data_IF_581012641935
#
_entry.id   IF_581012641935
#
_cell.length_a   1.000
_cell.length_b   1.000
_cell.length_c   1.000
_cell.angle_alpha   90.00
_cell.angle_beta   90.00
_cell.angle_gamma   90.00
#
_symmetry.space_group_name_H-M   'P 1'
#
loop_
_entity.id
_entity.type
_entity.pdbx_description
1 polymer ?
#
# COMPACT_ATOMS: atom_id res chain seq x y z
N UNK A 1 -45.39 4.73 -15.69
CA UNK A 1 -43.83 3.64 -15.88
C UNK A 1 -42.81 4.10 -14.86
N UNK A 2 -42.12 3.01 -14.05
CA UNK A 2 -41.45 3.00 -13.04
C UNK A 2 -40.53 2.93 -13.69
N UNK A 3 -39.05 3.20 -12.70
CA UNK A 3 -37.82 2.62 -12.79
C UNK A 3 -37.46 1.08 -12.52
N UNK A 4 -37.32 0.46 -13.83
CA UNK A 4 -36.61 -0.96 -13.46
C UNK A 4 -34.67 -0.89 -12.84
N UNK A 5 -34.20 -1.86 -11.59
CA UNK A 5 -33.84 -1.58 -11.40
C UNK A 5 -32.57 -2.93 -11.09
N UNK A 6 -31.37 -2.99 -10.77
CA UNK A 6 -30.40 -3.73 -10.53
C UNK A 6 -29.52 -3.82 -9.64
N UNK A 7 -30.10 -4.51 -8.88
CA UNK A 7 -29.07 -4.90 -7.27
C UNK A 7 -27.85 -5.55 -7.64
N UNK A 8 -26.92 -5.10 -6.88
CA UNK A 8 -25.28 -5.62 -6.79
C UNK A 8 -24.78 -6.09 -5.24
N UNK A 9 -24.44 -7.70 -5.25
CA UNK A 9 -24.09 -8.04 -3.77
C UNK A 9 -22.42 -8.07 -3.86
N UNK A 10 -21.87 -8.46 -3.07
CA UNK A 10 -21.12 -9.25 -2.95
C UNK A 10 -20.63 -9.49 -1.59
N UNK A 11 -19.20 -10.35 -1.18
CA UNK A 11 -19.06 -10.51 0.30
C UNK A 11 -18.95 -8.94 0.60
N UNK A 12 -19.02 -9.00 2.06
CA UNK A 12 -18.66 -7.91 3.24
C UNK A 12 -17.18 -8.19 3.29
N UNK A 13 -16.68 -7.05 2.38
CA UNK A 13 -15.21 -6.86 2.51
C UNK A 13 -14.74 -6.11 3.85
N UNK A 14 -15.22 -5.49 4.46
CA UNK A 14 -15.36 -5.30 6.26
C UNK A 14 -15.14 -6.81 7.17
N UNK A 15 -15.82 -7.46 6.72
CA UNK A 15 -15.27 -9.10 7.12
C UNK A 15 -14.18 -9.74 6.93
N UNK A 16 -13.87 -9.29 5.30
CA UNK A 16 -12.56 -10.19 5.24
C UNK A 16 -11.35 -9.71 5.76
N UNK A 17 -10.80 -11.21 6.22
CA UNK A 17 -10.26 -11.41 7.01
C UNK A 17 -9.46 -12.97 7.02
N UNK A 18 -8.27 -13.26 7.51
CA UNK A 18 -7.87 -14.59 7.59
C UNK A 18 -8.41 -15.61 8.18
N UNK A 19 -9.62 -15.14 9.19
CA UNK A 19 -10.37 -16.11 10.27
C UNK A 19 -12.16 -15.93 9.25
N UNK A 20 -12.18 -15.08 8.13
CA UNK A 20 -13.17 -14.70 7.34
C UNK A 20 -14.06 -16.17 6.98
N UNK A 21 -14.68 -16.65 7.91
CA UNK A 21 -16.04 -17.72 7.25
C UNK A 21 -17.51 -17.43 6.75
N UNK A 22 -17.65 -16.00 6.77
CA UNK A 22 -18.82 -14.90 6.99
C UNK A 22 -19.56 -15.22 5.53
N UNK A 23 -20.59 -15.95 5.07
CA UNK A 23 -20.95 -15.76 3.90
C UNK A 23 -21.91 -14.57 3.75
N UNK A 24 -21.88 -13.66 4.39
CA UNK A 24 -22.35 -12.56 4.37
C UNK A 24 -22.39 -12.00 3.46
N UNK A 25 -23.50 -11.25 2.69
CA UNK A 25 -23.39 -10.51 1.07
C UNK A 25 -24.45 -8.94 1.80
N UNK A 26 -23.28 -7.83 1.07
CA UNK A 26 -23.63 -6.45 1.37
C UNK A 26 -23.82 -5.81 -0.27
N UNK A 27 -25.05 -5.26 -0.21
CA UNK A 27 -25.38 -4.11 -1.43
C UNK A 27 -24.07 -3.04 -1.89
N UNK A 28 -23.35 -3.33 -3.02
CA UNK A 28 -22.07 -2.82 -3.82
C UNK A 28 -23.12 -1.18 -4.48
N UNK A 29 -24.06 -2.08 -5.23
CA UNK A 29 -24.16 -0.95 -6.45
C UNK A 29 -25.59 -1.61 -6.65
N UNK A 30 -26.39 0.05 -6.66
CA UNK A 30 -28.01 -0.21 -7.21
C UNK A 30 -27.75 0.86 -8.97
N UNK A 31 -28.25 0.29 -9.83
CA UNK A 31 -28.07 0.68 -11.09
C UNK A 31 -30.21 0.59 -11.38
N UNK A 32 -30.32 1.95 -11.21
CA UNK A 32 -32.29 2.35 -11.89
C UNK A 32 -32.17 2.58 -13.02
N UNK A 33 -33.10 2.45 -14.18
CA UNK A 33 -33.07 2.52 -15.06
C UNK A 33 -34.18 2.98 -15.45
N UNK A 34 -34.68 3.92 -16.38
CA UNK A 34 -36.02 4.83 -17.05
C UNK A 34 -35.79 5.11 -18.23
N UNK A 35 -36.30 4.21 -19.13
CA UNK A 35 -36.31 4.47 -20.91
C UNK A 35 -34.37 4.98 -20.86
N UNK A 36 -34.00 6.44 -21.32
CA UNK A 36 -32.73 6.41 -21.83
C UNK A 36 -32.05 6.94 -20.92
N UNK A 37 -32.59 7.25 -19.71
CA UNK A 37 -31.39 7.39 -18.12
C UNK A 37 -31.41 6.10 -17.15
N UNK A 38 -30.17 6.57 -16.70
CA UNK A 38 -29.74 5.69 -15.52
C UNK A 38 -29.16 6.14 -14.52
N UNK A 39 -29.17 6.11 -13.52
CA UNK A 39 -28.83 6.85 -12.05
C UNK A 39 -27.99 4.84 -11.26
N UNK A 40 -27.02 5.41 -11.15
CA UNK A 40 -25.62 4.35 -10.63
C UNK A 40 -25.41 4.99 -8.45
N UNK A 41 -26.32 4.10 -8.31
CA UNK A 41 -25.81 4.51 -6.84
C UNK A 41 -24.91 3.23 -6.32
N UNK A 42 -23.79 3.77 -5.67
CA UNK A 42 -22.46 3.19 -5.72
C UNK A 42 -22.30 3.33 -3.54
N UNK A 43 -22.06 2.27 -3.13
CA UNK A 43 -22.55 1.90 -1.63
C UNK A 43 -21.13 2.63 -1.14
N UNK A 44 -20.91 3.30 -0.52
CA UNK A 44 -19.56 3.46 0.83
C UNK A 44 -19.61 2.88 1.96
N UNK A 45 -18.35 2.12 1.98
CA UNK A 45 -18.79 1.31 3.86
C UNK A 45 -17.29 1.79 4.31
N UNK A 46 -17.77 2.43 5.80
CA UNK A 46 -16.53 2.90 6.54
C UNK A 46 -15.64 1.29 7.12
N UNK A 47 -14.26 1.24 7.01
CA UNK A 47 -13.35 0.31 7.25
C UNK A 47 -12.46 0.47 8.87
N UNK A 48 -12.20 -0.52 8.61
CA UNK A 48 -11.11 -0.13 10.09
C UNK A 48 -10.33 0.78 10.26
N UNK A 49 -9.41 1.42 8.92
CA UNK A 49 -8.56 2.36 8.64
C UNK A 49 -9.05 3.65 9.08
N UNK A 50 -10.51 4.01 9.15
CA UNK A 50 -11.27 4.96 9.01
C UNK A 50 -11.05 5.83 8.05
N UNK A 51 -11.21 5.03 6.70
CA UNK A 51 -11.53 5.60 5.16
C UNK A 51 -12.96 4.83 4.85
N UNK A 52 -13.34 5.52 3.76
CA UNK A 52 -14.20 4.90 2.84
C UNK A 52 -13.74 3.74 1.96
N UNK A 53 -14.57 2.68 1.74
CA UNK A 53 -14.36 1.64 0.37
C UNK A 53 -15.67 1.80 -0.62
N UNK A 54 -15.72 1.72 -1.49
CA UNK A 54 -16.67 1.23 -2.45
C UNK A 54 -16.35 0.10 -2.94
N UNK A 55 -17.08 -0.82 -3.58
CA UNK A 55 -16.23 -2.73 -4.34
C UNK A 55 -16.38 -2.29 -5.50
N UNK A 56 -16.05 -3.04 -6.25
CA UNK A 56 -16.02 -3.60 -8.01
C UNK A 56 -17.64 -3.72 -8.28
N UNK A 57 -17.71 -3.54 -9.32
CA UNK A 57 -18.92 -4.11 -10.17
C UNK A 57 -18.54 -5.51 -10.69
N UNK A 58 -19.32 -6.82 -9.85
CA UNK A 58 -19.03 -7.72 -10.69
C UNK A 58 -20.85 -8.19 -11.28
N UNK A 59 -20.87 -8.71 -12.41
CA UNK A 59 -21.67 -9.17 -13.07
C UNK A 59 -21.62 -10.87 -12.98
N UNK A 60 -22.90 -11.21 -12.19
CA UNK A 60 -22.79 -13.17 -12.32
C UNK A 60 -23.30 -13.56 -13.78
N UNK A 61 -23.52 -14.64 -13.95
CA UNK A 61 -23.53 -14.95 -15.07
C UNK A 61 -24.83 -14.96 -16.08
N UNK A 62 -25.86 -14.90 -15.13
CA UNK A 62 -27.19 -14.89 -15.46
C UNK A 62 -27.83 -13.26 -15.90
N UNK A 63 -26.97 -12.19 -15.67
CA UNK A 63 -27.62 -10.81 -15.25
C UNK A 63 -27.27 -10.25 -16.64
N UNK A 64 -27.85 -9.70 -17.19
CA UNK A 64 -28.67 -8.97 -18.57
C UNK A 64 -27.34 -8.23 -18.05
N UNK A 65 -26.35 -8.22 -19.29
CA UNK A 65 -25.31 -7.27 -19.66
C UNK A 65 -25.86 -6.16 -20.70
N UNK A 66 -26.69 -5.74 -21.14
CA UNK A 66 -27.35 -5.03 -22.00
C UNK A 66 -28.12 -4.20 -20.85
N UNK A 67 -28.55 -4.35 -19.73
CA UNK A 67 -29.06 -3.48 -18.59
C UNK A 67 -29.19 -1.97 -18.87
N UNK A 68 -27.69 -2.05 -18.93
CA UNK A 68 -26.92 -0.15 -19.12
C UNK A 68 -26.00 -0.95 -19.99
N UNK A 69 -25.36 0.44 -20.52
CA UNK A 69 -23.99 0.25 -21.34
C UNK A 69 -23.06 0.39 -20.03
N UNK A 70 -22.46 -0.72 -19.15
CA UNK A 70 -21.56 -0.68 -17.84
C UNK A 70 -20.16 -0.01 -18.37
N UNK A 71 -20.07 -0.03 -19.48
CA UNK A 71 -18.47 0.33 -19.42
C UNK A 71 -18.54 1.96 -19.16
N UNK A 72 -19.33 2.78 -19.41
CA UNK A 72 -19.78 4.10 -19.04
C UNK A 72 -19.91 4.41 -17.80
N UNK A 73 -20.17 3.58 -17.04
CA UNK A 73 -20.20 3.78 -15.47
C UNK A 73 -18.84 4.40 -14.84
N UNK A 74 -18.99 5.56 -13.96
CA UNK A 74 -17.69 5.98 -13.62
C UNK A 74 -17.36 5.57 -12.25
N UNK A 75 -17.82 4.00 -11.98
CA UNK A 75 -17.40 3.49 -10.72
C UNK A 75 -17.50 1.89 -10.88
N UNK A 76 -17.13 1.48 -10.42
CA UNK A 76 -17.10 -0.23 -10.80
C UNK A 76 -16.06 -1.01 -11.33
N UNK A 77 -15.22 -0.39 -12.45
CA UNK A 77 -13.99 -0.91 -12.62
C UNK A 77 -13.25 -1.26 -11.57
N UNK A 78 -13.06 -1.02 -10.47
CA UNK A 78 -11.77 -1.42 -9.90
C UNK A 78 -12.53 -1.09 -8.26
N UNK A 79 -12.61 -1.86 -6.91
CA UNK A 79 -12.76 -1.01 -6.30
C UNK A 79 -12.07 -0.11 -5.33
N UNK A 80 -12.45 1.08 -4.81
CA UNK A 80 -11.33 2.39 -4.44
C UNK A 80 -11.77 2.77 -2.65
N UNK A 81 -10.84 3.44 -2.38
CA UNK A 81 -10.64 3.87 -1.04
C UNK A 81 -10.85 5.72 -0.94
N UNK A 82 -11.01 6.20 -0.16
CA UNK A 82 -11.05 7.66 0.16
C UNK A 82 -11.26 7.78 1.53
N UNK A 83 -10.37 9.54 1.67
CA UNK A 83 -10.30 9.78 2.80
C UNK A 83 -12.00 9.84 3.18
N UNK A 84 -12.04 10.10 4.78
CA UNK A 84 -13.38 10.44 5.27
C UNK A 84 -13.67 11.94 4.91
N UNK A 85 -14.72 11.95 4.77
CA UNK A 85 -15.03 13.34 3.62
C UNK A 85 -15.98 14.07 5.02
N UNK A 86 -15.39 15.36 5.15
CA UNK A 86 -16.71 16.68 5.58
C UNK A 86 -17.59 16.51 4.60
N UNK A 87 -18.93 16.71 4.88
CA UNK A 87 -20.45 16.52 4.40
C UNK A 87 -21.30 17.83 4.93
N UNK A 88 -22.07 18.32 3.89
CA UNK A 88 -22.60 19.64 3.75
C UNK A 88 -24.16 18.95 3.68
N UNK A 89 -24.86 19.65 4.82
CA UNK A 89 -26.31 19.20 4.58
C UNK A 89 -27.20 20.30 3.27
N UNK A 90 -27.71 19.92 2.42
CA UNK A 90 -28.39 20.88 1.78
C UNK A 90 -29.75 20.41 1.31
N UNK A 91 -30.68 21.59 0.91
CA UNK A 91 -31.56 20.67 0.22
C UNK A 91 -31.31 20.81 -1.34
N UNK A 92 -31.62 19.96 -2.24
CA UNK A 92 -31.94 20.48 -3.69
C UNK A 92 -33.02 19.74 -4.29
N UNK A 93 -34.42 20.44 -4.71
CA UNK A 93 -35.59 20.33 -5.27
C UNK A 93 -36.46 19.84 -3.95
N UNK A 94 -36.31 20.29 -3.04
CA UNK A 94 -37.05 20.03 -1.67
C UNK A 94 -36.42 18.33 -1.30
N UNK A 95 -35.61 18.04 -1.19
CA UNK A 95 -34.58 16.48 -0.90
C UNK A 95 -33.49 16.83 -0.12
N UNK A 96 -33.31 16.74 1.71
CA UNK A 96 -32.53 16.88 2.01
C UNK A 96 -31.19 16.03 1.84
N UNK A 97 -30.22 16.67 1.39
CA UNK A 97 -29.07 16.03 0.92
C UNK A 97 -27.93 15.87 1.41
N UNK A 98 -26.76 15.09 1.38
CA UNK A 98 -25.79 15.68 1.91
C UNK A 98 -24.71 15.66 1.10
N UNK A 99 -23.89 16.49 0.55
CA UNK A 99 -22.71 16.93 -0.83
C UNK A 99 -21.01 16.79 0.02
N UNK A 100 -20.51 16.53 -0.58
CA UNK A 100 -19.11 16.56 0.15
C UNK A 100 -18.82 18.29 -0.01
N UNK A 101 -18.34 18.56 1.35
CA UNK A 101 -17.69 20.10 1.54
C UNK A 101 -16.71 20.59 0.52
N UNK A 102 -15.60 19.22 -0.37
CA UNK A 102 -14.77 19.93 -1.26
C UNK A 102 -15.06 18.71 -2.54
N UNK A 103 -15.98 19.16 -3.50
CA UNK A 103 -16.33 18.38 -4.60
C UNK A 103 -15.13 18.18 -5.08
N UNK A 104 -14.23 19.04 -5.67
CA UNK A 104 -13.00 18.16 -6.51
C UNK A 104 -12.04 17.93 -6.09
N UNK A 105 -11.99 17.55 -4.64
CA UNK A 105 -10.94 16.82 -3.71
C UNK A 105 -11.31 15.96 -3.85
N UNK A 106 -12.76 14.88 -4.07
CA UNK A 106 -13.54 13.89 -3.82
C UNK A 106 -13.77 13.22 -5.61
N UNK A 107 -13.58 14.38 -6.55
CA UNK A 107 -13.35 13.93 -7.88
C UNK A 107 -11.81 13.38 -8.24
N UNK A 108 -11.01 14.24 -7.85
CA UNK A 108 -9.74 14.04 -8.02
C UNK A 108 -9.04 12.91 -7.35
N UNK A 109 -9.62 12.56 -5.61
CA UNK A 109 -9.33 11.07 -5.24
C UNK A 109 -9.82 10.11 -5.67
N UNK A 110 -11.14 10.28 -7.05
CA UNK A 110 -11.52 8.95 -7.38
C UNK A 110 -10.85 8.57 -8.55
N UNK A 111 -9.80 9.74 -9.19
CA UNK A 111 -8.84 8.86 -10.03
C UNK A 111 -7.21 8.16 -9.17
N UNK A 112 -7.26 8.13 -8.43
CA UNK A 112 -6.00 7.38 -7.83
C UNK A 112 -6.65 6.48 -6.37
N UNK A 113 -8.12 6.39 -6.56
CA UNK A 113 -8.71 5.97 -5.31
C UNK A 113 -8.60 4.39 -5.28
N UNK A 114 -7.88 3.70 -6.39
CA UNK A 114 -7.30 2.16 -6.93
C UNK A 114 -7.20 0.83 -5.62
N UNK A 115 -7.75 0.35 -5.09
CA UNK A 115 -8.11 -0.37 -3.94
C UNK A 115 -7.41 -1.55 -4.08
N UNK A 116 -6.44 -2.72 -3.53
CA UNK A 116 -6.17 -3.58 -3.74
C UNK A 116 -6.36 -4.41 -2.88
N UNK A 117 -7.14 -5.56 -2.44
CA UNK A 117 -7.41 -6.23 -1.58
C UNK A 117 -6.34 -7.32 -0.91
N UNK A 118 -5.53 -7.30 0.57
CA UNK A 118 -4.95 -8.74 0.73
C UNK A 118 -5.48 -9.98 -0.02
N UNK A 119 -4.35 -10.59 -0.33
CA UNK A 119 -5.06 -12.21 -0.86
C UNK A 119 -5.13 -13.04 0.34
N UNK A 120 -6.21 -13.16 1.14
CA UNK A 120 -6.36 -13.94 2.22
C UNK A 120 -6.73 -15.28 1.59
N UNK A 121 -7.31 -15.32 0.62
CA UNK A 121 -7.64 -17.27 0.11
C UNK A 121 -6.18 -17.77 -0.05
N UNK A 122 -4.89 -16.99 -0.79
CA UNK A 122 -3.86 -17.46 -0.54
C UNK A 122 -2.61 -17.46 0.23
N UNK A 123 -3.41 -16.21 1.34
CA UNK A 123 -2.44 -16.68 2.60
C UNK A 123 -2.83 -17.69 3.43
N UNK A 124 -4.09 -18.32 3.19
CA UNK A 124 -4.76 -19.28 4.18
C UNK A 124 -3.81 -20.46 3.87
N UNK A 125 -3.95 -20.91 2.41
CA UNK A 125 -3.34 -21.81 1.81
C UNK A 125 -1.42 -21.45 1.69
N UNK A 126 -0.53 -20.46 1.98
CA UNK A 126 0.48 -20.37 2.22
C UNK A 126 0.77 -20.92 3.57
N UNK A 127 0.09 -20.21 4.42
CA UNK A 127 -0.14 -21.17 6.30
C UNK A 127 0.11 -22.43 6.24
N UNK A 128 -0.90 -22.86 5.76
CA UNK A 128 -1.22 -25.05 5.42
C UNK A 128 -0.22 -25.08 4.91
N UNK A 129 0.65 -24.81 4.47
CA UNK A 129 1.98 -25.23 3.52
C UNK A 129 3.34 -25.11 4.72
N UNK A 130 3.31 -23.76 5.35
CA UNK A 130 4.03 -22.89 5.88
C UNK A 130 3.40 -22.04 7.23
N UNK A 131 3.17 -23.17 8.38
CA UNK A 131 2.67 -22.83 9.61
C UNK A 131 3.17 -21.47 10.48
N UNK A 132 2.41 -20.81 10.96
CA UNK A 132 2.50 -19.34 11.50
C UNK A 132 3.86 -19.32 12.50
N UNK A 133 4.34 -18.42 12.73
CA UNK A 133 5.60 -18.42 13.85
C UNK A 133 4.95 -17.68 14.81
N UNK A 134 4.38 -18.33 15.47
CA UNK A 134 3.31 -17.81 16.94
C UNK A 134 4.62 -17.77 18.10
N UNK A 135 5.58 -17.96 18.16
CA UNK A 135 6.86 -16.94 18.81
C UNK A 135 6.72 -16.38 19.51
N UNK A 136 7.25 -15.97 20.99
CA UNK A 136 6.72 -14.86 22.04
C UNK A 136 7.60 -13.74 20.86
N UNK A 137 9.04 -14.02 20.99
CA UNK A 137 9.42 -13.12 20.15
C UNK A 137 9.20 -12.83 18.27
N UNK A 138 8.37 -13.31 17.77
CA UNK A 138 7.77 -13.08 16.57
C UNK A 138 6.49 -12.60 16.56
N UNK A 139 6.02 -12.39 17.89
CA UNK A 139 4.44 -11.80 18.36
C UNK A 139 4.85 -10.68 18.78
N UNK A 140 5.86 -10.18 19.63
CA UNK A 140 6.40 -8.98 20.00
C UNK A 140 7.07 -8.03 18.85
N UNK A 141 8.20 -9.24 17.79
CA UNK A 141 8.29 -8.04 16.72
C UNK A 141 6.93 -7.76 15.90
N UNK A 142 6.07 -8.25 15.91
CA UNK A 142 4.75 -7.99 14.82
C UNK A 142 4.46 -6.95 15.46
N UNK A 143 4.09 -6.58 16.78
CA UNK A 143 3.80 -6.26 17.56
C UNK A 143 4.07 -4.49 17.50
N UNK A 144 5.78 -4.59 17.92
CA UNK A 144 6.76 -3.43 17.18
C UNK A 144 6.31 -3.25 15.97
N UNK A 145 6.44 -3.59 14.82
CA UNK A 145 6.70 -3.26 13.64
C UNK A 145 5.29 -2.44 13.34
N UNK A 146 4.28 -3.45 13.84
CA UNK A 146 2.63 -2.71 13.72
C UNK A 146 2.84 -1.43 14.00
N UNK A 147 3.31 -1.16 15.33
CA UNK A 147 2.99 0.20 16.29
C UNK A 147 4.01 1.46 14.99
N UNK A 148 5.30 0.90 14.78
CA UNK A 148 6.12 1.31 13.73
C UNK A 148 5.31 2.11 12.21
N UNK A 149 4.80 1.50 11.85
CA UNK A 149 4.14 1.55 10.11
C UNK A 149 3.14 2.57 10.87
N UNK A 150 2.36 2.12 11.87
CA UNK A 150 1.25 3.43 12.33
C UNK A 150 2.23 4.68 12.69
N UNK A 151 3.06 4.77 13.04
CA UNK A 151 3.43 6.16 13.85
C UNK A 151 4.36 6.53 12.24
N UNK A 152 5.38 5.81 11.89
CA UNK A 152 5.23 6.17 10.16
C UNK A 152 4.31 6.75 9.24
N UNK A 153 3.11 6.18 8.91
CA UNK A 153 2.32 6.36 8.38
C UNK A 153 1.50 7.95 8.87
N UNK A 154 1.60 8.40 9.80
CA UNK A 154 1.34 8.87 10.87
C UNK A 154 1.90 10.43 10.20
N UNK A 155 3.44 10.17 10.53
CA UNK A 155 4.62 11.38 10.00
C UNK A 155 4.55 11.75 8.72
N UNK A 156 4.65 10.75 7.70
CA UNK A 156 4.52 11.06 6.35
C UNK A 156 3.07 11.50 5.58
N UNK A 157 2.20 11.48 6.40
CA UNK A 157 0.73 11.61 5.98
C UNK A 157 0.92 13.39 6.60
N UNK A 158 1.05 13.38 7.60
CA UNK A 158 0.80 14.61 8.11
C UNK A 158 2.31 15.59 6.84
N UNK A 159 3.27 15.31 7.11
CA UNK A 159 4.09 15.91 5.47
C UNK A 159 3.80 15.80 4.44
N UNK A 160 2.41 15.26 3.88
CA UNK A 160 1.79 15.39 2.60
C UNK A 160 3.19 14.08 1.87
N UNK A 161 3.87 13.63 2.24
CA UNK A 161 4.80 12.68 1.59
C UNK A 161 3.94 11.04 0.90
N UNK A 162 3.71 11.19 -0.56
CA UNK A 162 3.36 9.85 -0.55
C UNK A 162 4.41 8.69 -0.40
N UNK A 163 3.80 7.51 0.22
CA UNK A 163 4.75 6.13 0.83
C UNK A 163 3.82 4.77 0.17
N UNK A 164 4.97 3.75 0.04
CA UNK A 164 3.84 2.43 -0.20
C UNK A 164 5.19 1.76 1.01
N UNK A 165 4.04 0.60 1.12
CA UNK A 165 4.78 -0.95 1.60
C UNK A 165 5.52 -1.42 1.11
N UNK A 166 7.18 -0.93 0.85
CA UNK A 166 8.24 -1.87 0.08
C UNK A 166 8.64 -3.01 0.58
N UNK A 167 9.93 -3.61 -0.16
CA UNK A 167 10.16 -5.12 0.17
C UNK A 167 9.85 -5.95 1.24
N UNK A 168 10.23 -6.18 2.48
CA UNK A 168 10.12 -7.36 2.98
C UNK A 168 8.27 -7.05 3.30
N UNK A 169 8.10 -5.94 4.06
CA UNK A 169 6.99 -5.04 4.31
C UNK A 169 5.88 -5.57 3.46
N UNK A 170 5.73 -5.26 2.18
CA UNK A 170 4.94 -5.41 0.37
C UNK A 170 4.96 -7.13 0.37
N UNK A 171 5.95 -7.76 0.71
CA UNK A 171 5.90 -9.13 0.54
C UNK A 171 4.83 -10.00 1.41
N UNK A 172 5.48 -9.13 2.65
CA UNK A 172 4.46 -10.30 4.05
C UNK A 172 3.11 -9.59 3.73
N UNK A 173 2.08 -8.26 3.49
CA UNK A 173 1.46 -8.17 3.10
C UNK A 173 0.47 -9.11 1.97
N UNK A 174 1.62 -9.06 0.50
CA UNK A 174 1.09 -10.08 -0.64
C UNK A 174 0.96 -11.45 -0.16
N UNK A 175 2.03 -11.54 0.26
CA UNK A 175 2.13 -13.56 0.55
C UNK A 175 1.49 -13.72 1.67
N UNK A 176 1.10 -12.96 2.65
CA UNK A 176 0.66 -13.87 3.88
C UNK A 176 -0.04 -13.08 4.69
N UNK A 177 -0.30 -11.76 3.85
CA UNK A 177 -1.76 -11.11 4.70
C UNK A 177 -1.31 -10.38 6.69
N UNK A 178 0.13 -10.14 6.60
CA UNK A 178 0.69 -10.39 7.69
C UNK A 178 2.43 -9.74 7.97
N UNK A 179 2.78 -8.56 8.61
CA UNK A 179 4.63 -8.92 9.02
C UNK A 179 5.21 -10.24 8.90
N UNK A 180 6.26 -10.44 8.46
CA UNK A 180 7.19 -11.47 8.07
C UNK A 180 7.97 -11.58 9.60
N UNK A 181 7.83 -12.51 10.46
CA UNK A 181 7.93 -12.05 11.45
C UNK A 181 9.39 -12.99 11.94
N UNK A 182 10.57 -12.82 10.74
CA UNK A 182 11.59 -12.82 10.68
C UNK A 182 12.31 -11.80 9.33
N UNK A 183 11.78 -10.49 9.72
CA UNK A 183 11.60 -9.75 8.62
C UNK A 183 12.35 -9.06 10.20
N UNK A 184 13.69 -8.29 9.85
CA UNK A 184 14.30 -7.72 10.99
C UNK A 184 13.78 -6.17 11.10
N UNK A 185 13.07 -5.88 10.22
CA UNK A 185 13.06 -4.18 9.64
C UNK A 185 11.59 -4.36 8.90
N UNK A 186 11.40 -2.85 9.11
CA UNK A 186 9.77 -2.50 8.18
C UNK A 186 10.36 -1.64 7.31
N UNK A 187 10.04 -2.27 5.77
CA UNK A 187 10.14 -1.15 4.57
C UNK A 187 9.17 -0.40 4.39
N UNK A 188 9.52 0.64 3.86
CA UNK A 188 8.77 2.08 3.18
C UNK A 188 9.55 2.18 1.50
N UNK A 189 8.94 2.73 0.79
CA UNK A 189 9.16 3.10 -0.60
C UNK A 189 8.47 5.13 -0.75
N UNK A 190 9.42 5.56 -1.21
CA UNK A 190 8.97 7.02 -1.48
C UNK A 190 9.81 7.49 -2.65
N UNK A 191 8.50 7.69 -3.60
CA UNK A 191 9.73 8.26 -4.83
C UNK A 191 10.10 9.83 -4.35
N UNK A 192 11.78 9.74 -4.75
CA UNK A 192 12.63 10.89 -4.65
C UNK A 192 11.70 11.91 -5.12
N UNK A 193 10.88 12.19 -6.24
CA UNK A 193 10.26 13.53 -6.00
C UNK A 193 9.29 14.22 -4.82
N UNK A 194 8.97 13.02 -4.08
CA UNK A 194 8.44 13.32 -3.03
C UNK A 194 9.33 13.38 -1.80
N UNK A 195 10.60 13.75 -2.02
CA UNK A 195 11.30 13.57 -0.87
C UNK A 195 11.11 14.81 -0.46
N UNK A 196 11.09 14.92 0.80
CA UNK A 196 10.98 16.66 1.54
C UNK A 196 11.78 16.20 2.95
N UNK A 197 12.87 17.23 3.02
CA UNK A 197 14.00 17.69 4.10
C UNK A 197 13.24 17.47 5.20
N UNK A 198 12.36 17.84 5.00
CA UNK A 198 11.45 17.69 6.77
C UNK A 198 11.38 16.51 7.46
N UNK A 199 11.42 15.22 6.59
CA UNK A 199 11.06 13.82 7.24
C UNK A 199 11.89 13.58 7.93
N UNK A 200 13.39 13.75 7.86
CA UNK A 200 14.32 13.13 9.02
C UNK A 200 13.97 14.05 10.39
N UNK A 201 13.65 15.56 10.30
CA UNK A 201 12.96 16.16 11.79
C UNK A 201 11.56 15.80 12.44
N UNK A 202 11.08 15.76 11.66
CA UNK A 202 9.78 14.95 11.61
C UNK A 202 9.53 13.04 12.34
N UNK A 203 10.41 12.67 11.89
CA UNK A 203 10.53 11.38 12.53
C UNK A 203 11.41 11.81 14.04
N UNK A 204 12.61 12.12 14.29
CA UNK A 204 12.90 12.67 15.27
C UNK A 204 12.43 12.93 16.27
N UNK A 205 11.10 14.32 15.84
CA UNK A 205 10.20 14.78 16.78
C UNK A 205 9.39 13.69 16.89
N UNK A 206 8.84 12.54 16.85
CA UNK A 206 8.04 11.33 16.26
C UNK A 206 8.75 10.55 17.64
N UNK A 207 9.75 10.99 17.97
CA UNK A 207 10.50 9.44 19.13
C UNK A 207 11.22 8.40 18.42
N UNK A 208 11.27 8.77 16.81
CA UNK A 208 12.04 8.01 15.94
C UNK A 208 13.46 8.83 15.42
N UNK A 209 14.81 8.62 16.23
CA UNK A 209 15.42 9.25 15.55
C UNK A 209 16.33 8.46 14.63
N UNK A 210 17.19 9.62 13.79
CA UNK A 210 18.02 9.14 12.50
C UNK A 210 19.28 8.21 12.75
N UNK A 211 18.92 6.87 12.22
CA UNK A 211 20.42 5.93 12.75
C UNK A 211 21.17 5.63 11.48
N UNK A 212 20.91 6.04 10.32
CA UNK A 212 21.56 5.97 9.14
C UNK A 212 21.12 7.04 7.78
N UNK A 213 21.90 7.65 7.16
CA UNK A 213 21.09 8.32 5.99
C UNK A 213 22.50 7.91 5.21
N UNK A 214 22.36 7.25 3.50
CA UNK A 214 23.42 6.86 2.60
C UNK A 214 23.08 7.59 1.31
N UNK A 215 23.60 8.07 0.74
CA UNK A 215 23.71 8.62 -0.52
C UNK A 215 23.48 9.69 -0.92
N UNK A 216 22.49 9.97 -2.34
CA UNK A 216 22.40 11.53 -1.97
C UNK A 216 21.11 11.54 -2.81
N UNK A 217 20.57 13.03 -2.61
CA UNK A 217 19.39 13.14 -3.32
C UNK A 217 18.94 12.47 -4.68
N UNK A 218 19.99 12.55 -5.55
CA UNK A 218 20.13 12.00 -6.56
C UNK A 218 20.38 10.49 -7.18
N UNK A 219 20.87 9.95 -6.18
CA UNK A 219 21.69 8.71 -6.34
C UNK A 219 21.72 7.72 -5.24
N UNK A 220 20.98 6.85 -4.96
CA UNK A 220 20.86 6.06 -3.87
C UNK A 220 20.47 6.30 -2.48
N UNK A 221 19.72 7.63 -2.21
CA UNK A 221 19.29 7.47 -1.11
C UNK A 221 18.61 6.82 -0.62
N UNK A 222 18.84 6.59 0.74
CA UNK A 222 18.23 5.60 1.96
C UNK A 222 18.01 6.55 3.30
N UNK A 223 17.15 6.48 4.11
CA UNK A 223 16.91 6.86 5.14
C UNK A 223 16.60 5.65 5.96
N UNK A 224 17.29 5.71 7.47
CA UNK A 224 17.32 4.28 8.55
C UNK A 224 16.59 4.99 9.83
N UNK A 225 15.76 4.66 10.93
CA UNK A 225 16.01 5.24 11.57
C UNK A 225 15.06 4.08 12.78
N UNK A 226 15.80 4.42 14.32
CA UNK A 226 15.24 3.26 15.09
C UNK A 226 15.22 3.81 16.72
N UNK A 227 14.30 3.18 17.40
CA UNK A 227 14.31 4.06 18.69
C UNK A 227 14.83 3.81 19.54
N UNK A 228 15.80 2.72 19.37
CA UNK A 228 16.89 1.52 20.24
C UNK A 228 17.58 0.63 19.88
N UNK A 229 18.27 0.37 20.42
CA UNK A 229 18.96 -1.13 19.84
C UNK A 229 18.14 -2.43 19.46
N UNK A 230 17.24 -2.90 20.74
CA UNK A 230 16.03 -3.50 20.53
C UNK A 230 14.88 -3.12 19.53
N UNK A 231 14.77 -1.98 19.13
CA UNK A 231 13.14 -1.81 17.99
C UNK A 231 13.67 -2.04 17.47
N UNK A 232 11.97 -2.35 16.35
CA UNK A 232 12.20 -2.43 15.11
C UNK A 232 12.86 -1.59 14.48
N UNK A 233 13.99 -1.69 13.14
CA UNK A 233 14.19 -0.56 11.99
C UNK A 233 13.33 -0.26 11.32
N UNK A 234 13.11 1.10 11.22
CA UNK A 234 12.82 1.54 9.61
C UNK A 234 13.19 1.81 9.03
N UNK A 235 13.25 1.07 7.71
CA UNK A 235 14.06 2.06 6.39
C UNK A 235 12.81 2.63 5.44
N UNK A 236 13.79 3.72 4.86
CA UNK A 236 12.63 4.34 3.51
C UNK A 236 13.60 4.66 2.30
N UNK A 237 13.38 3.26 1.66
CA UNK A 237 14.13 3.59 0.11
C UNK A 237 13.48 4.87 -0.81
N UNK A 238 14.78 5.26 -1.41
CA UNK A 238 13.91 6.37 -2.46
C UNK A 238 14.19 5.68 -3.66
N UNK A 239 12.53 5.73 -4.37
CA UNK A 239 13.16 5.22 -6.20
C UNK A 239 12.80 6.50 -6.61
N UNK A 240 13.12 6.25 -7.54
CA UNK A 240 13.86 7.35 -9.24
C UNK A 240 13.27 6.00 -10.57
N UNK A 241 12.58 7.02 -11.16
CA UNK A 241 12.00 6.73 -12.31
C UNK A 241 12.64 7.05 -14.00
N UNK A 242 12.99 6.06 -14.58
CA UNK A 242 13.79 6.27 -15.61
C UNK A 242 12.95 5.41 -16.61
N UNK A 243 13.19 5.82 -18.06
CA UNK A 243 12.11 5.98 -19.30
C UNK A 243 10.94 4.52 -19.28
N UNK A 244 11.81 3.60 -19.01
CA UNK A 244 11.55 1.92 -19.05
C UNK A 244 11.14 1.18 -17.56
N UNK A 245 11.86 1.61 -16.29
CA UNK A 245 11.79 1.44 -15.61
C UNK A 245 11.97 1.86 -14.36
N UNK A 246 11.80 1.51 -12.74
CA UNK A 246 12.46 2.09 -11.55
C UNK A 246 13.26 1.66 -10.84
N UNK A 247 13.69 2.24 -9.77
CA UNK A 247 15.08 1.67 -8.95
C UNK A 247 15.16 2.28 -7.71
N UNK A 248 15.53 1.56 -7.44
CA UNK A 248 16.03 1.96 -5.71
C UNK A 248 17.69 1.53 -5.17
N UNK A 249 18.39 2.35 -4.41
CA UNK A 249 19.94 2.22 -4.08
C UNK A 249 20.00 1.70 -3.16
N UNK A 250 20.98 1.10 -2.51
CA UNK A 250 22.13 0.73 -1.46
C UNK A 250 23.37 0.85 -1.47
N UNK A 251 23.55 1.25 -0.47
CA UNK A 251 24.94 1.23 0.07
C UNK A 251 25.84 0.69 1.13
N UNK A 252 27.01 -0.03 0.88
CA UNK A 252 27.67 -0.88 1.53
C UNK A 252 28.55 0.08 2.43
N UNK A 253 28.11 0.49 3.84
CA UNK A 253 28.54 1.51 4.44
C UNK A 253 30.12 1.26 4.51
N UNK A 254 30.59 -0.51 4.87
CA UNK A 254 31.98 -0.43 5.36
C UNK A 254 32.91 -0.49 3.70
N UNK A 255 32.72 -0.42 2.39
CA UNK A 255 33.31 -0.11 1.36
C UNK A 255 33.15 0.69 0.33
N UNK A 256 32.21 1.71 0.78
CA UNK A 256 31.65 2.29 -0.45
C UNK A 256 30.48 1.67 -1.29
N UNK A 257 30.41 0.48 -1.84
CA UNK A 257 29.76 0.05 -2.69
C UNK A 257 28.78 0.19 -3.16
N UNK A 258 27.84 0.69 -4.41
CA UNK A 258 26.64 1.03 -4.38
C UNK A 258 26.04 -0.41 -5.10
N UNK A 259 24.78 -0.49 -4.66
CA UNK A 259 24.01 -1.31 -5.39
C UNK A 259 22.39 -0.87 -6.07
N UNK A 260 22.25 -0.96 -7.30
CA UNK A 260 20.81 -0.79 -7.99
C UNK A 260 20.29 -1.63 -7.58
N UNK A 261 18.67 -1.80 -7.85
CA UNK A 261 17.54 -2.54 -7.53
C UNK A 261 16.58 -2.28 -8.74
N UNK A 262 16.54 -2.70 -9.78
CA UNK A 262 15.62 -2.78 -11.20
C UNK A 262 13.66 -3.47 -10.66
N UNK A 263 13.37 -2.40 -10.94
CA UNK A 263 11.80 -2.32 -11.10
C UNK A 263 11.25 -1.91 -12.63
N UNK A 264 10.49 -3.24 -12.97
CA UNK A 264 8.80 -2.58 -14.07
C UNK A 264 8.45 -1.47 -13.24
N UNK A 265 8.04 -0.78 -14.52
CA UNK A 265 6.84 0.36 -13.79
C UNK A 265 6.36 0.17 -13.36
N UNK A 266 5.91 0.75 -12.05
CA UNK A 266 4.94 0.41 -11.08
C UNK A 266 4.04 1.96 -11.31
N UNK A 267 2.59 1.85 -10.69
CA UNK A 267 1.32 2.80 -9.82
C UNK A 267 1.27 2.29 -8.55
N UNK A 268 1.05 3.58 -7.99
CA UNK A 268 0.38 2.81 -6.61
C UNK A 268 -1.03 2.87 -6.66
N UNK A 269 -1.33 2.10 -5.52
CA UNK A 269 -3.07 1.71 -5.53
C UNK A 269 -3.17 1.81 -3.77
N UNK A 270 -3.87 2.03 -2.95
CA UNK A 270 -4.69 1.68 -1.62
C UNK A 270 -4.25 0.52 -1.69
N UNK A 271 -4.61 0.35 0.18
CA UNK A 271 -4.40 -1.01 0.59
C UNK A 271 -5.27 -1.00 2.15
N UNK A 272 -5.66 -1.87 2.75
CA UNK A 272 -5.58 -2.26 3.87
C UNK A 272 -4.35 -2.90 4.66
N UNK A 273 -3.64 -2.50 5.51
CA UNK A 273 -2.46 -3.43 6.18
C UNK A 273 -2.54 -3.08 7.71
N UNK A 274 -2.96 -3.88 8.63
CA UNK A 274 -2.79 -3.20 9.95
C UNK A 274 -3.85 -2.39 10.45
N UNK A 275 -4.80 -2.84 9.76
CA UNK A 275 -5.84 -1.19 10.14
C UNK A 275 -5.34 -0.07 9.57
N UNK A 276 -4.20 0.01 8.91
CA UNK A 276 -4.34 1.15 7.84
C UNK A 276 -4.28 1.52 6.61
N UNK A 277 -4.77 2.26 6.38
CA UNK A 277 -4.90 2.47 5.09
C UNK A 277 -3.83 3.19 4.10
N UNK A 278 -3.07 2.26 3.65
CA UNK A 278 -1.06 2.46 3.27
C UNK A 278 -0.94 2.07 1.46
N UNK A 279 -0.33 2.87 0.84
CA UNK A 279 -0.36 2.35 -0.82
C UNK A 279 0.70 0.72 -0.93
N UNK A 280 0.83 0.60 -1.79
CA UNK A 280 1.50 -0.46 -2.30
C UNK A 280 1.58 -0.57 -3.95
N UNK A 281 2.72 -1.28 -4.41
CA UNK A 281 2.53 -1.10 -6.20
C UNK A 281 1.54 -1.69 -6.49
N UNK A 282 0.77 -0.98 -7.36
CA UNK A 282 -0.53 -1.73 -8.30
C UNK A 282 -0.49 -2.82 -9.01
N UNK A 283 1.03 -3.05 -9.70
CA UNK A 283 1.12 -4.51 -10.26
C UNK A 283 2.19 -5.08 -9.06
N UNK A 284 1.61 -5.23 -8.21
CA UNK A 284 2.40 -5.88 -7.21
C UNK A 284 3.25 -7.61 -7.20
N UNK A 285 2.70 -7.94 -8.41
CA UNK A 285 3.50 -9.21 -8.48
C UNK A 285 4.65 -9.17 -8.87
N UNK A 286 4.70 -8.52 -10.04
CA UNK A 286 5.38 -8.17 -11.05
C UNK A 286 6.66 -7.14 -9.85
N UNK A 287 6.75 -6.31 -9.76
CA UNK A 287 7.44 -5.48 -7.68
C UNK A 287 8.07 -6.73 -7.21
N UNK A 288 7.25 -7.87 -6.42
CA UNK A 288 7.31 -8.37 -5.84
C UNK A 288 8.25 -9.51 -6.72
N UNK A 289 7.96 -10.11 -7.90
CA UNK A 289 8.94 -11.06 -8.58
C UNK A 289 10.21 -10.09 -9.00
N UNK A 290 10.42 -9.07 -9.52
CA UNK A 290 11.51 -8.43 -9.63
C UNK A 290 12.34 -8.72 -8.49
N UNK A 291 12.12 -8.49 -7.13
CA UNK A 291 12.76 -8.14 -5.76
C UNK A 291 12.88 -9.80 -5.11
N UNK A 292 12.44 -10.83 -5.27
CA UNK A 292 12.37 -11.87 -4.48
C UNK A 292 12.28 -13.09 -5.39
N UNK A 293 12.18 -13.09 -7.50
CA UNK A 293 12.36 -13.97 -7.83
C UNK A 293 11.11 -14.83 -8.41
N UNK A 294 11.37 -16.02 -8.90
CA UNK A 294 9.77 -16.26 -9.27
C UNK A 294 9.43 -17.74 -8.07
N UNK A 295 10.11 -17.72 -7.43
CA UNK A 295 9.70 -19.02 -5.82
C UNK A 295 9.53 -17.72 -4.64
N UNK A 296 9.27 -16.50 -4.65
CA UNK A 296 8.79 -15.94 -3.80
C UNK A 296 7.98 -16.25 -2.72
N UNK A 297 6.93 -17.01 -3.48
CA UNK A 297 5.98 -18.32 -2.52
C UNK A 297 6.70 -18.38 -1.39
N UNK A 298 7.81 -19.07 -1.25
CA UNK A 298 8.53 -19.91 -0.59
C UNK A 298 9.64 -18.94 0.65
N UNK A 299 9.54 -19.70 1.95
CA UNK A 299 9.84 -18.68 2.79
C UNK A 299 11.55 -18.82 2.58
N UNK A 300 12.59 -17.47 2.90
CA UNK A 300 13.67 -17.73 3.08
C UNK A 300 13.58 -16.84 4.19
N UNK A 301 14.52 -17.38 4.75
CA UNK A 301 14.99 -16.93 6.27
C UNK A 301 15.92 -16.24 6.44
N UNK A 302 16.97 -16.35 5.77
CA UNK A 302 18.44 -16.32 5.44
C UNK A 302 18.94 -15.47 4.21
N UNK A 303 18.90 -13.81 4.57
CA UNK A 303 18.41 -13.35 3.13
C UNK A 303 19.68 -12.42 3.33
N UNK A 304 20.80 -12.06 1.94
CA UNK A 304 21.68 -11.27 1.67
C UNK A 304 21.31 -10.62 1.04
N UNK A 305 20.77 -9.14 1.02
CA UNK A 305 20.30 -8.04 0.51
C UNK A 305 20.91 -7.60 -0.61
N UNK A 306 22.33 -8.07 -0.62
CA UNK A 306 22.92 -7.79 -1.90
C UNK A 306 23.26 -8.72 -2.97
N UNK A 307 22.64 -10.10 -2.47
CA UNK A 307 23.18 -10.79 -3.41
C UNK A 307 22.17 -11.61 -3.60
N UNK A 308 20.87 -11.81 -2.97
CA UNK A 308 19.72 -12.97 -2.95
C UNK A 308 18.91 -12.31 -3.73
N UNK A 309 18.72 -11.27 -4.01
CA UNK A 309 17.46 -10.00 -5.17
C UNK A 309 18.15 -10.45 -6.00
N UNK A 310 17.13 -10.73 -7.17
CA UNK A 310 17.32 -11.53 -8.17
C UNK A 310 17.79 -9.89 -9.36
N UNK A 311 17.12 -8.91 -9.22
CA UNK A 311 17.13 -7.14 -9.91
C UNK A 311 18.30 -6.37 -9.00
N UNK A 312 19.26 -6.65 -8.06
CA UNK A 312 20.21 -5.90 -7.96
C UNK A 312 21.14 -5.99 -8.88
N UNK A 313 21.89 -5.32 -9.21
CA UNK A 313 23.68 -5.17 -10.01
C UNK A 313 24.55 -3.97 -8.99
N UNK A 314 25.48 -4.14 -8.78
CA UNK A 314 26.95 -3.64 -8.67
C UNK A 314 26.10 -1.87 -9.27
N UNK A 315 26.61 -0.79 -8.58
CA UNK A 315 26.58 0.07 -9.37
C UNK A 315 27.52 1.43 -8.83
N UNK A 316 28.37 0.62 -8.70
CA UNK A 316 29.98 1.64 -8.63
C UNK A 316 30.06 1.81 -7.01
N UNK A 317 31.16 2.64 -6.75
CA UNK A 317 31.37 3.14 -5.49
C UNK A 317 31.78 4.71 -5.08
N UNK A 318 31.15 4.84 -4.13
CA UNK A 318 31.20 5.93 -3.65
C UNK A 318 32.64 6.57 -3.26
N UNK A 319 32.84 7.72 -3.90
CA UNK A 319 34.73 8.26 -4.04
C UNK A 319 34.99 8.66 -2.45
N UNK A 320 36.25 8.12 -2.25
CA UNK A 320 36.42 8.39 -0.43
C UNK A 320 35.84 9.39 0.07
N UNK A 321 36.85 10.86 -0.76
CA UNK A 321 36.51 12.21 0.08
C UNK A 321 34.85 12.60 -0.08
N UNK A 322 33.51 11.56 -0.58
CA UNK A 322 32.46 12.01 -0.19
C UNK A 322 32.20 10.95 1.36
N UNK A 323 32.97 10.15 1.42
CA UNK A 323 32.54 9.63 2.37
C UNK A 323 31.49 9.73 3.78
N UNK A 324 32.04 10.82 4.30
CA UNK A 324 31.59 11.56 4.92
C UNK A 324 30.12 12.30 4.98
N UNK A 325 29.84 12.38 3.56
CA UNK A 325 28.26 12.94 3.40
C UNK A 325 27.83 12.10 2.65
N UNK A 326 27.94 11.31 2.02
CA UNK A 326 26.77 9.73 1.63
C UNK A 326 26.70 8.76 2.60
N UNK A 327 27.70 8.58 3.86
CA UNK A 327 27.69 7.55 4.74
C UNK A 327 27.75 8.02 6.21
N UNK A 328 26.38 8.38 6.39
CA UNK A 328 26.39 8.75 7.69
C UNK A 328 25.77 7.96 8.66
N UNK A 329 26.33 7.50 10.23
CA UNK A 329 25.68 6.53 11.08
C UNK A 329 26.04 7.63 12.27
N UNK A 330 24.92 7.46 12.52
CA UNK A 330 24.63 7.95 14.27
C UNK A 330 24.40 7.27 15.34
#
# INVERSE_FOLDING_TARGET
>A
MGFQWLKLQSKDPRLEGMEDLSGTEVPLHYIFKQATHAIHLVVFYERSGNYLWHGPLRLKLHMDRAFVPFQKLHFGRYSGAYDKMELLTLSIDGLIVQVPKKPSKFLEERTHSRFVECRYKEARSFFQLYPDDTSPEAMEFRTKAKALLHLSALTLNNLGVQFWLSSGTCLGWYRQCNIIPYSKDLDLGVFIQNYKPDIIPAFQRAGLPLKHKFGKLEDSLELSFQGGEDEVKLDIFFFYEEDDHMWNGGTQAKSGKKFKYLFPKFTLCWTEFLELKVHVPCETLHYIEANYGKDWKVPVKVWDWKNSPPNVQPNGIWPINEWEEVIQLY
#
